data_IF_866720052648
#
_entry.id   IF_866720052648
#
_cell.length_a   1.000
_cell.length_b   1.000
_cell.length_c   1.000
_cell.angle_alpha   90.00
_cell.angle_beta   90.00
_cell.angle_gamma   90.00
#
_symmetry.space_group_name_H-M   'P 1'
#
loop_
_entity.id
_entity.type
_entity.pdbx_description
1 polymer ?
#
# COMPACT_ATOMS: atom_id res chain seq x y z
N UNK A 1 -2.30 -15.94 -17.61
CA UNK A 1 -1.63 -16.06 -16.38
C UNK A 1 -1.95 -17.46 -16.51
N UNK A 2 -0.17 -18.69 -16.61
CA UNK A 2 -0.09 -19.76 -15.66
C UNK A 2 0.36 -19.72 -15.04
N UNK A 3 0.08 -21.38 -14.11
CA UNK A 3 0.21 -21.27 -12.95
C UNK A 3 1.88 -21.66 -12.40
N UNK A 4 2.57 -20.62 -13.04
CA UNK A 4 4.12 -20.61 -13.07
C UNK A 4 4.17 -18.91 -12.80
N UNK A 5 3.06 -18.18 -13.47
CA UNK A 5 3.16 -16.64 -13.12
C UNK A 5 2.59 -15.31 -12.25
N UNK A 6 3.70 -14.62 -11.97
CA UNK A 6 3.33 -13.87 -11.07
C UNK A 6 3.12 -12.14 -11.89
N UNK A 7 2.51 -11.29 -11.03
CA UNK A 7 2.42 -9.84 -11.29
C UNK A 7 2.40 -9.23 -10.15
N UNK A 8 3.65 -8.36 -10.28
CA UNK A 8 3.77 -7.54 -9.14
C UNK A 8 3.19 -6.48 -9.85
N UNK A 9 2.44 -5.30 -9.18
CA UNK A 9 1.78 -4.07 -8.98
C UNK A 9 2.42 -3.12 -7.63
N UNK A 10 2.05 -1.73 -8.29
CA UNK A 10 2.41 -0.86 -7.01
C UNK A 10 1.31 -0.03 -7.07
N UNK A 11 0.08 -0.28 -6.51
CA UNK A 11 -0.82 0.64 -6.66
C UNK A 11 -1.04 2.39 -6.23
N UNK A 12 -0.13 2.57 -5.38
CA UNK A 12 0.14 3.73 -5.03
C UNK A 12 0.71 4.72 -6.04
N UNK A 13 1.69 4.48 -6.71
CA UNK A 13 2.38 4.60 -7.94
C UNK A 13 3.51 5.41 -7.69
N UNK A 14 2.95 6.02 -6.14
CA UNK A 14 4.21 6.76 -5.54
C UNK A 14 4.36 7.32 -4.35
N UNK A 15 5.35 7.83 -3.79
CA UNK A 15 6.10 7.45 -1.93
C UNK A 15 4.98 8.45 -1.65
N UNK A 16 4.18 7.79 -0.15
CA UNK A 16 3.35 8.71 0.80
C UNK A 16 4.13 10.31 1.11
N UNK A 17 3.13 10.98 0.71
CA UNK A 17 3.75 12.39 1.65
C UNK A 17 1.66 13.08 1.55
N UNK A 18 2.18 13.84 2.99
CA UNK A 18 0.76 14.90 3.39
C UNK A 18 -0.34 15.14 1.80
N UNK A 19 0.66 15.94 1.03
CA UNK A 19 -0.26 16.61 -0.08
C UNK A 19 -0.58 15.48 -1.05
N UNK A 20 0.11 14.33 -1.38
CA UNK A 20 -0.52 13.28 -2.16
C UNK A 20 -1.23 12.99 -1.73
N UNK A 21 -1.41 12.50 -0.15
CA UNK A 21 -2.57 12.20 0.27
C UNK A 21 -3.90 13.15 0.14
N UNK A 22 -4.01 14.05 0.71
CA UNK A 22 -5.06 15.25 0.29
C UNK A 22 -5.48 15.37 -1.14
N UNK A 23 -4.19 14.97 -2.28
CA UNK A 23 -4.61 15.22 -3.72
C UNK A 23 -5.56 14.24 -3.80
N UNK A 24 -5.09 12.82 -3.18
CA UNK A 24 -5.56 11.89 -3.54
C UNK A 24 -7.50 11.63 -2.93
N UNK A 25 -7.40 11.73 -2.20
CA UNK A 25 -8.67 12.24 -1.42
C UNK A 25 -9.89 13.09 -1.75
N UNK A 26 -9.20 14.56 -2.08
CA UNK A 26 -10.04 15.35 -3.12
C UNK A 26 -10.45 14.90 -4.64
N UNK A 27 -9.63 14.27 -4.97
CA UNK A 27 -9.95 13.41 -6.09
C UNK A 27 -10.95 12.42 -6.22
N UNK A 28 -11.29 11.86 -5.18
CA UNK A 28 -11.41 10.54 -5.03
C UNK A 28 -13.40 11.26 -4.58
N UNK A 29 -13.30 12.86 -3.50
CA UNK A 29 -14.34 13.28 -3.51
C UNK A 29 -15.03 13.63 -4.52
N UNK A 30 -14.04 14.46 -5.79
CA UNK A 30 -14.66 14.90 -7.05
C UNK A 30 -15.43 13.77 -7.61
N UNK A 31 -14.96 12.43 -7.47
CA UNK A 31 -15.50 11.35 -8.38
C UNK A 31 -16.97 10.99 -6.95
N UNK A 32 -17.07 11.41 -6.64
CA UNK A 32 -18.36 11.19 -5.26
C UNK A 32 -18.21 9.95 -4.78
N UNK A 33 -16.85 9.48 -4.77
CA UNK A 33 -16.62 7.77 -4.03
C UNK A 33 -16.64 8.08 -2.54
N UNK A 34 -17.55 8.62 -1.56
CA UNK A 34 -17.92 9.08 -0.41
C UNK A 34 -17.54 7.84 0.17
N UNK A 35 -17.74 6.96 0.36
CA UNK A 35 -16.97 5.50 1.41
C UNK A 35 -15.95 5.42 1.25
N UNK A 36 -15.29 5.39 0.12
CA UNK A 36 -13.49 5.25 -0.10
C UNK A 36 -12.77 6.60 0.51
N UNK A 37 -13.64 7.59 0.68
CA UNK A 37 -13.02 8.92 0.83
C UNK A 37 -12.97 9.13 2.56
N UNK A 38 -14.13 8.08 3.05
CA UNK A 38 -13.85 8.09 4.65
C UNK A 38 -12.63 7.10 5.17
N UNK A 39 -12.23 5.91 4.23
CA UNK A 39 -11.66 5.30 4.64
C UNK A 39 -10.07 6.12 3.90
N UNK A 40 -9.98 6.21 3.04
CA UNK A 40 -8.39 7.53 2.45
C UNK A 40 -8.32 8.15 3.81
N UNK A 41 -9.24 8.97 4.29
CA UNK A 41 -8.71 9.97 5.25
C UNK A 41 -8.11 9.75 6.57
N UNK A 42 -8.01 8.28 6.93
CA UNK A 42 -7.96 7.32 7.96
C UNK A 42 -6.19 7.14 7.62
N UNK A 43 -5.59 7.17 6.44
CA UNK A 43 -4.26 6.62 6.20
C UNK A 43 -3.47 7.86 6.92
N UNK A 44 -2.17 7.35 7.33
CA UNK A 44 -1.17 7.70 7.72
C UNK A 44 0.32 7.46 7.57
N UNK A 45 0.43 6.47 6.57
CA UNK A 45 1.67 6.00 5.96
C UNK A 45 1.50 5.62 4.66
N UNK A 46 -0.25 5.45 4.09
CA UNK A 46 0.32 4.77 2.55
C UNK A 46 -0.73 5.86 1.33
N UNK A 47 -1.15 5.96 0.77
CA UNK A 47 -1.26 6.44 -0.51
C UNK A 47 -2.44 5.90 -0.56
N UNK A 48 -3.68 6.28 -0.68
CA UNK A 48 -4.80 5.67 -1.60
C UNK A 48 -4.69 4.89 -2.86
N UNK A 49 -5.02 3.90 -2.78
CA UNK A 49 -4.58 3.27 -3.97
C UNK A 49 -5.40 3.05 -5.48
N UNK A 50 -4.68 3.08 -6.58
CA UNK A 50 -4.87 3.34 -7.53
C UNK A 50 -5.90 2.60 -8.18
N UNK A 51 -7.15 2.22 -8.30
CA UNK A 51 -8.45 1.07 -8.54
C UNK A 51 -8.42 0.55 -9.96
N UNK A 52 -8.14 0.90 -11.02
CA UNK A 52 -8.06 0.76 -12.30
C UNK A 52 -7.09 -0.20 -12.59
N UNK A 53 -6.01 -0.85 -12.28
CA UNK A 53 -4.72 -1.68 -12.22
C UNK A 53 -5.21 -2.84 -11.45
N UNK A 54 -5.03 -2.57 -9.87
CA UNK A 54 -5.39 -4.01 -9.19
C UNK A 54 -7.09 -4.18 -9.71
N UNK A 55 -7.58 -3.88 -9.83
CA UNK A 55 -9.45 -3.97 -10.20
C UNK A 55 -9.23 -5.02 -11.75
N UNK A 56 -8.91 -4.39 -12.41
CA UNK A 56 -8.32 -5.08 -13.71
C UNK A 56 -7.86 -6.67 -13.43
N UNK A 57 -6.45 -6.59 -13.08
CA UNK A 57 -5.83 -7.79 -12.67
C UNK A 57 -6.58 -9.18 -11.87
N UNK A 58 -7.52 -8.30 -10.46
CA UNK A 58 -8.14 -9.33 -10.08
C UNK A 58 -9.67 -9.67 -11.11
N UNK A 59 -9.82 -9.50 -12.01
CA UNK A 59 -11.13 -9.82 -12.96
C UNK A 59 -10.23 -10.30 -14.22
N UNK A 60 -8.82 -10.68 -14.64
CA UNK A 60 -8.43 -11.07 -15.48
C UNK A 60 -7.86 -12.49 -14.98
N UNK A 61 -7.47 -12.28 -13.58
CA UNK A 61 -6.98 -13.70 -12.52
C UNK A 61 -7.62 -14.05 -11.88
N UNK A 62 -8.55 -14.30 -12.32
CA UNK A 62 -9.59 -14.98 -11.74
C UNK A 62 -9.36 -16.41 -10.75
N UNK A 63 -9.60 -16.88 -9.71
CA UNK A 63 -8.88 -18.09 -8.85
C UNK A 63 -7.89 -18.37 -8.36
N UNK A 64 -6.86 -17.17 -8.80
CA UNK A 64 -5.52 -16.72 -7.83
C UNK A 64 -5.65 -15.68 -6.84
N UNK A 65 -5.39 -16.52 -6.04
CA UNK A 65 -4.40 -15.26 -4.91
C UNK A 65 -3.85 -14.36 -4.75
N UNK A 66 -4.04 -13.38 -3.98
CA UNK A 66 -3.62 -12.57 -4.01
C UNK A 66 -2.42 -12.56 -2.88
N UNK A 67 -1.15 -11.65 -3.14
CA UNK A 67 -0.29 -11.27 -1.92
C UNK A 67 -0.06 -10.25 -1.99
N UNK A 68 -0.33 -9.24 -0.70
CA UNK A 68 0.03 -8.22 -0.22
C UNK A 68 1.23 -8.12 0.24
N UNK A 69 2.53 -6.87 0.13
CA UNK A 69 3.58 -6.77 0.50
C UNK A 69 3.82 -5.49 1.20
N UNK A 70 3.67 -5.65 2.41
CA UNK A 70 4.16 -4.53 3.28
C UNK A 70 5.16 -4.18 3.46
N UNK A 71 5.68 -3.28 4.12
CA UNK A 71 7.28 -3.01 4.35
C UNK A 71 7.04 -1.34 4.81
N UNK A 72 8.06 -1.26 5.98
CA UNK A 72 8.84 -0.03 6.05
C UNK A 72 10.07 0.13 6.36
N UNK A 73 10.50 1.19 6.37
CA UNK A 73 11.84 1.31 6.88
C UNK A 73 13.11 1.80 5.54
N UNK A 74 12.21 1.96 4.42
CA UNK A 74 12.51 2.38 3.18
C UNK A 74 12.43 3.83 3.42
N UNK A 75 11.95 4.63 4.13
CA UNK A 75 12.10 6.29 4.08
C UNK A 75 13.45 6.77 4.09
N UNK A 76 14.15 6.54 4.71
CA UNK A 76 15.65 6.93 4.32
C UNK A 76 16.25 7.09 3.22
N UNK A 77 15.49 5.83 1.88
CA UNK A 77 16.44 6.01 0.92
C UNK A 77 15.27 6.52 -0.45
N UNK A 78 15.58 8.00 -0.45
CA UNK A 78 14.95 9.07 -1.41
C UNK A 78 14.89 8.97 -2.80
N UNK A 79 15.97 7.78 -3.20
CA UNK A 79 16.70 7.22 -4.82
C UNK A 79 17.29 6.42 -4.84
N UNK A 80 17.30 5.84 -6.10
CA UNK A 80 18.07 4.51 -5.85
C UNK A 80 19.75 4.82 -6.20
N UNK A 81 20.72 6.21 -6.04
CA UNK A 81 21.41 6.64 -5.95
C UNK A 81 22.06 6.70 -4.53
N UNK A 82 20.89 7.03 -3.16
CA UNK A 82 21.20 7.34 -2.33
C UNK A 82 21.04 5.78 -1.53
N UNK A 83 20.41 4.86 -2.19
CA UNK A 83 20.57 3.36 -1.45
C UNK A 83 21.73 2.79 -1.88
N UNK A 84 22.54 3.23 -2.98
CA UNK A 84 24.04 2.45 -3.26
C UNK A 84 25.02 3.77 -2.49
N UNK A 85 24.64 4.54 -1.93
CA UNK A 85 25.61 5.46 -1.31
C UNK A 85 25.55 4.85 0.56
N UNK A 86 24.90 3.89 1.08
CA UNK A 86 24.44 2.88 2.29
C UNK A 86 23.98 4.12 3.18
N UNK A 87 22.63 4.73 2.39
CA UNK A 87 21.77 5.35 3.49
C UNK A 87 20.49 4.48 4.54
N UNK A 88 20.81 3.21 4.29
CA UNK A 88 19.92 2.28 4.67
C UNK A 88 21.02 1.46 5.59
N UNK A 89 22.28 1.42 5.78
CA UNK A 89 23.26 0.94 6.77
C UNK A 89 22.86 1.25 8.23
N UNK A 90 22.94 0.73 8.74
CA UNK A 90 22.16 0.82 10.03
C UNK A 90 20.43 1.01 10.12
N UNK A 91 19.93 0.95 9.49
CA UNK A 91 18.80 1.30 9.81
C UNK A 91 17.88 -0.56 9.61
N UNK A 92 16.81 -0.60 9.74
CA UNK A 92 15.86 -1.22 10.29
C UNK A 92 14.76 -1.70 9.06
N UNK A 93 15.01 -2.44 8.04
CA UNK A 93 13.69 -2.88 6.86
C UNK A 93 12.70 -4.17 7.51
N UNK A 94 11.55 -4.15 7.52
CA UNK A 94 10.43 -4.66 8.39
C UNK A 94 9.60 -5.07 7.28
N UNK A 95 9.80 -6.24 6.52
CA UNK A 95 8.89 -6.86 5.81
C UNK A 95 7.38 -7.72 5.91
N UNK A 96 6.06 -7.55 5.78
CA UNK A 96 5.16 -8.57 5.97
C UNK A 96 4.65 -9.28 4.13
N UNK A 97 4.27 -10.28 4.58
CA UNK A 97 3.83 -10.94 3.27
C UNK A 97 1.94 -11.65 3.79
N UNK A 98 1.43 -11.14 3.22
CA UNK A 98 0.04 -11.46 3.73
C UNK A 98 -0.38 -11.64 1.91
N UNK A 99 -0.95 -13.55 2.11
CA UNK A 99 -1.45 -14.15 1.32
C UNK A 99 -2.93 -14.18 1.48
N UNK A 100 -4.00 -13.40 0.72
CA UNK A 100 -5.01 -13.77 0.92
C UNK A 100 -5.99 -14.63 -0.55
N UNK A 101 -6.09 -15.70 0.22
CA UNK A 101 -6.90 -16.81 -0.54
C UNK A 101 -8.08 -16.48 -1.77
N UNK A 102 -7.98 -16.75 -3.25
CA UNK A 102 -9.15 -16.66 -4.11
C UNK A 102 -10.58 -16.50 -3.33
N UNK A 103 -11.01 -16.87 -2.83
CA UNK A 103 -12.28 -17.65 -2.12
C UNK A 103 -12.47 -16.29 -1.13
N UNK A 104 -11.96 -15.90 -0.71
CA UNK A 104 -12.44 -15.12 -0.03
C UNK A 104 -11.83 -13.64 -0.26
N UNK A 105 -11.82 -13.10 -1.45
CA UNK A 105 -11.64 -11.88 -2.51
C UNK A 105 -13.57 -11.67 -3.15
N UNK A 106 -13.96 -10.83 -2.48
CA UNK A 106 -15.69 -10.53 -2.62
C UNK A 106 -15.33 -10.25 -4.27
N UNK A 107 -16.63 -11.07 -4.90
CA UNK A 107 -16.88 -10.42 -6.44
C UNK A 107 -17.40 -9.36 -6.52
N UNK A 108 -17.83 -8.34 -5.72
CA UNK A 108 -18.99 -6.98 -5.70
C UNK A 108 -18.00 -6.09 -4.79
N UNK A 109 -17.37 -5.09 -4.61
CA UNK A 109 -17.47 -3.83 -3.91
C UNK A 109 -15.91 -4.17 -3.60
N UNK A 110 -15.19 -4.65 -4.29
CA UNK A 110 -13.57 -4.97 -4.79
C UNK A 110 -12.89 -3.70 -4.42
N UNK A 111 -13.17 -2.46 -4.77
CA UNK A 111 -13.05 -1.81 -4.58
C UNK A 111 -13.03 -0.84 -3.38
N UNK A 112 -13.80 -0.80 -2.29
CA UNK A 112 -14.04 -0.88 -1.27
C UNK A 112 -13.07 -2.06 -0.31
N UNK A 113 -13.34 -3.11 -0.65
CA UNK A 113 -12.55 -4.02 0.04
C UNK A 113 -10.71 -3.69 -0.02
N UNK A 114 -10.19 -3.39 -1.75
CA UNK A 114 -8.91 -3.25 -1.30
C UNK A 114 -8.62 -1.52 -0.27
N UNK A 115 -9.13 -0.86 -0.44
CA UNK A 115 -9.34 0.22 0.68
C UNK A 115 -8.88 -0.47 2.04
N UNK A 116 -9.94 -1.47 2.39
CA UNK A 116 -9.99 -1.80 3.60
C UNK A 116 -8.72 -2.36 3.62
N UNK A 117 -7.55 -3.60 3.26
CA UNK A 117 -6.70 -4.12 3.03
C UNK A 117 -5.33 -3.13 3.43
N UNK A 118 -5.92 -1.65 2.24
CA UNK A 118 -4.79 -0.74 2.72
C UNK A 118 -5.04 -0.09 4.19
N UNK A 119 -6.09 -0.51 4.55
CA UNK A 119 -6.35 0.68 6.10
C UNK A 119 -5.44 -0.61 7.04
N UNK A 120 -5.55 -2.00 6.57
CA UNK A 120 -5.25 -3.23 7.61
C UNK A 120 -3.25 -2.90 7.37
N UNK A 121 -3.12 -2.29 5.94
CA UNK A 121 -1.18 -1.74 5.90
C UNK A 121 -0.83 -0.85 6.89
N UNK A 122 -1.55 0.26 6.25
CA UNK A 122 -1.81 1.61 6.87
C UNK A 122 -1.04 1.61 8.96
N UNK A 123 -2.10 0.59 9.59
CA UNK A 123 -2.10 0.21 10.82
C UNK A 123 -0.92 -0.51 11.10
N UNK A 124 -0.73 -1.71 10.69
CA UNK A 124 0.40 -2.62 10.98
C UNK A 124 1.71 -1.47 10.73
N UNK A 125 2.28 -0.32 9.61
CA UNK A 125 3.03 0.39 9.73
C UNK A 125 3.06 1.25 10.76
N UNK A 126 1.59 1.84 11.05
CA UNK A 126 2.18 2.57 12.46
C UNK A 126 2.35 2.01 13.28
N UNK A 127 1.63 0.53 13.98
CA UNK A 127 1.99 -0.10 15.35
C UNK A 127 3.24 -0.34 14.95
N UNK A 128 4.33 -0.75 14.15
CA UNK A 128 5.41 -0.89 13.93
C UNK A 128 6.48 0.00 14.25
N UNK A 129 6.65 1.62 13.79
CA UNK A 129 6.83 2.88 14.04
C UNK A 129 6.70 2.85 15.29
N UNK A 130 5.43 2.84 16.01
CA UNK A 130 5.10 2.72 17.50
C UNK A 130 6.05 2.14 18.19
N UNK A 131 6.10 1.00 18.17
CA UNK A 131 7.10 -0.33 18.67
C UNK A 131 8.60 0.42 18.56
N UNK A 132 9.09 1.03 17.69
CA UNK A 132 10.52 1.15 17.14
C UNK A 132 10.51 2.84 17.26
N UNK A 133 10.42 3.51 18.66
CA UNK A 133 10.96 4.71 18.15
C UNK A 133 12.48 5.30 17.98
N UNK A 134 13.40 4.19 17.96
CA UNK A 134 14.61 4.72 17.22
C UNK A 134 15.33 5.18 16.12
N UNK A 135 14.17 4.33 15.16
CA UNK A 135 13.97 4.76 13.52
C UNK A 135 13.39 6.19 13.18
N UNK A 136 13.15 7.44 14.37
CA UNK A 136 13.52 8.50 14.22
C UNK A 136 14.91 8.95 14.49
N UNK A 137 15.79 9.36 13.45
CA UNK A 137 16.90 10.02 12.86
C UNK A 137 16.27 11.34 13.08
N UNK A 138 16.97 12.06 14.00
CA UNK A 138 16.38 13.75 13.48
C UNK A 138 17.16 14.56 12.45
N UNK A 139 16.64 15.14 12.05
CA UNK A 139 16.42 15.89 10.86
C UNK A 139 16.28 17.34 11.24
#
# INVERSE_FOLDING_TARGET
>A
LDASSAVLIYPEGKRFNESRRAAAVRSLEEKGQNDLVEIARGFRNVLPPRLRGPLALLDAAKGLDVVFMEHTGFEGAASLPQFWKGSLVGGTLRIRLRRIPASTIPAEGRDRWLFERWAEMDRWISGVKAADPAGRSDS
#
